data_IF_337696755154
#
_entry.id   IF_337696755154
#
_cell.length_a   1.000
_cell.length_b   1.000
_cell.length_c   1.000
_cell.angle_alpha   90.00
_cell.angle_beta   90.00
_cell.angle_gamma   90.00
#
_symmetry.space_group_name_H-M   'P 1'
#
loop_
_entity.id
_entity.type
_entity.pdbx_description
1 polymer ?
#
# COMPACT_ATOMS: atom_id res chain seq x y z
N UNK A 1 25.99 -11.03 -28.70
CA UNK A 1 25.99 -11.48 -27.22
C UNK A 1 26.39 -10.32 -26.57
N UNK A 2 25.54 -8.98 -26.02
CA UNK A 2 26.03 -7.78 -25.31
C UNK A 2 26.37 -8.69 -23.76
N UNK A 3 27.73 -8.71 -23.64
CA UNK A 3 27.85 -8.87 -22.03
C UNK A 3 27.67 -7.83 -21.11
N UNK A 4 26.63 -7.78 -20.06
CA UNK A 4 26.28 -7.16 -18.97
C UNK A 4 26.99 -6.56 -18.36
N UNK A 5 27.33 -5.41 -18.15
CA UNK A 5 28.42 -4.78 -17.33
C UNK A 5 28.28 -5.07 -15.76
N UNK A 6 29.05 -5.93 -14.94
CA UNK A 6 29.12 -6.12 -13.85
C UNK A 6 28.86 -4.95 -12.75
N UNK A 7 28.60 -3.52 -12.76
CA UNK A 7 28.34 -2.26 -12.14
C UNK A 7 26.83 -2.54 -11.56
N UNK A 8 26.04 -2.89 -12.94
CA UNK A 8 24.49 -2.76 -12.73
C UNK A 8 23.83 -3.95 -12.08
N UNK A 9 24.79 -5.60 -12.54
CA UNK A 9 24.15 -6.57 -11.97
C UNK A 9 24.79 -6.56 -10.16
N UNK A 10 25.34 -5.64 -9.34
CA UNK A 10 25.54 -5.39 -7.91
C UNK A 10 24.40 -4.56 -7.35
N UNK A 11 24.19 -3.59 -8.05
CA UNK A 11 22.87 -2.97 -7.49
C UNK A 11 21.70 -3.31 -7.18
N UNK A 12 21.18 -4.30 -8.48
CA UNK A 12 20.19 -5.44 -7.89
C UNK A 12 19.87 -6.03 -7.36
N UNK A 13 21.49 -6.73 -7.33
CA UNK A 13 21.20 -7.82 -5.90
C UNK A 13 21.51 -7.44 -4.96
N UNK A 14 21.47 -5.97 -4.47
CA UNK A 14 21.77 -5.21 -2.95
C UNK A 14 20.63 -4.52 -2.81
N UNK A 15 19.62 -4.53 -3.93
CA UNK A 15 18.16 -4.00 -3.72
C UNK A 15 17.09 -5.40 -2.59
N UNK A 16 17.17 -6.38 -3.84
CA UNK A 16 17.04 -7.56 -3.54
C UNK A 16 17.63 -8.21 -1.84
N UNK A 17 18.62 -8.41 -1.84
CA UNK A 17 19.36 -8.42 -0.11
C UNK A 17 18.94 -7.49 0.83
N UNK A 18 18.76 -6.35 0.24
CA UNK A 18 18.26 -5.85 1.62
C UNK A 18 17.25 -6.01 1.61
N UNK A 19 16.08 -5.98 1.61
CA UNK A 19 14.70 -6.47 1.20
C UNK A 19 14.40 -8.03 1.85
N UNK A 20 15.43 -8.74 1.96
CA UNK A 20 15.30 -10.05 2.47
C UNK A 20 15.72 -10.39 3.63
N UNK A 21 16.62 -9.31 4.05
CA UNK A 21 17.54 -8.74 5.07
C UNK A 21 16.00 -8.30 6.04
N UNK A 22 15.65 -7.18 6.12
CA UNK A 22 14.89 -6.99 6.65
C UNK A 22 13.50 -7.72 7.21
N UNK A 23 13.53 -9.03 6.28
CA UNK A 23 12.24 -9.86 6.66
C UNK A 23 12.70 -10.84 7.45
N UNK A 24 14.45 -11.12 7.63
CA UNK A 24 14.99 -12.46 7.80
C UNK A 24 15.65 -11.80 9.32
N UNK A 25 16.07 -10.71 9.86
CA UNK A 25 16.79 -10.60 10.96
C UNK A 25 15.67 -9.85 12.04
N UNK A 26 14.66 -10.26 12.57
CA UNK A 26 13.80 -10.55 13.52
C UNK A 26 14.29 -11.09 14.16
N UNK A 27 14.28 -11.03 15.85
CA UNK A 27 14.81 -12.48 17.11
C UNK A 27 14.07 -13.54 16.96
N UNK A 28 14.71 -14.51 15.75
CA UNK A 28 14.02 -15.86 16.01
C UNK A 28 14.65 -16.48 17.01
N UNK A 29 14.36 -15.96 18.57
CA UNK A 29 14.96 -16.14 19.99
C UNK A 29 13.37 -16.10 20.72
N UNK A 30 12.41 -17.39 20.23
CA UNK A 30 11.56 -18.05 21.16
C UNK A 30 10.41 -19.18 20.85
N UNK A 31 11.17 -19.93 19.87
CA UNK A 31 10.38 -20.77 18.76
C UNK A 31 10.08 -21.92 20.26
N UNK A 32 10.58 -21.93 21.24
CA UNK A 32 10.02 -23.07 22.50
C UNK A 32 9.90 -23.18 23.45
N UNK A 33 8.33 -22.13 23.42
CA UNK A 33 7.74 -21.83 25.03
C UNK A 33 6.41 -21.97 24.62
N UNK A 34 5.90 -23.79 25.14
CA UNK A 34 4.83 -24.23 25.19
C UNK A 34 3.48 -23.73 25.70
N UNK A 35 4.08 -22.67 26.55
CA UNK A 35 3.03 -21.69 27.63
C UNK A 35 2.61 -20.52 26.40
N UNK A 36 2.72 -19.87 25.71
CA UNK A 36 1.97 -19.23 24.86
C UNK A 36 1.84 -19.63 22.81
N UNK A 37 0.80 -20.44 23.10
CA UNK A 37 -0.59 -20.85 21.86
C UNK A 37 -0.62 -19.50 21.25
N UNK A 38 -0.21 -18.64 21.19
CA UNK A 38 -0.13 -17.53 20.18
C UNK A 38 0.26 -17.86 18.56
N UNK A 39 -0.83 -18.42 18.05
CA UNK A 39 -1.02 -19.10 16.72
C UNK A 39 -0.70 -17.73 16.01
N UNK A 40 0.69 -17.69 15.44
CA UNK A 40 1.23 -16.79 14.50
C UNK A 40 -0.21 -16.75 13.33
N UNK A 41 -0.93 -15.92 13.30
CA UNK A 41 -1.57 -16.10 12.04
C UNK A 41 -1.16 -15.02 11.60
N UNK A 42 -0.42 -14.71 10.90
CA UNK A 42 -0.62 -13.46 9.94
C UNK A 42 -1.13 -13.12 8.91
N UNK A 43 -3.06 -13.09 9.43
CA UNK A 43 -3.77 -12.16 8.59
C UNK A 43 -4.31 -11.30 9.87
N UNK A 44 -3.11 -10.55 10.13
CA UNK A 44 -3.59 -9.45 10.93
C UNK A 44 -4.36 -8.05 10.48
N UNK A 45 -5.24 -8.31 10.84
CA UNK A 45 -6.46 -7.28 11.57
C UNK A 45 -6.67 -6.39 10.42
N UNK A 46 -7.32 -7.46 9.66
CA UNK A 46 -8.46 -6.31 8.33
C UNK A 46 -9.40 -5.95 8.81
N UNK A 47 -9.87 -4.51 8.87
CA UNK A 47 -10.86 -4.22 8.85
C UNK A 47 -12.65 -4.85 8.83
N UNK A 48 -13.33 -5.17 9.95
CA UNK A 48 -14.50 -5.92 9.46
C UNK A 48 -15.35 -4.60 8.66
N UNK A 49 -15.17 -3.48 8.81
CA UNK A 49 -15.50 -2.58 7.88
C UNK A 49 -14.95 -1.21 7.91
N UNK A 50 -14.94 -0.07 7.03
CA UNK A 50 -13.87 0.72 6.68
C UNK A 50 -12.64 0.78 6.07
N UNK A 51 -11.88 1.28 6.63
CA UNK A 51 -10.29 1.67 6.42
C UNK A 51 -9.62 1.82 7.58
N UNK A 52 -8.73 0.16 7.54
CA UNK A 52 -7.46 0.93 8.55
C UNK A 52 -6.12 1.42 7.98
N UNK A 53 -5.77 2.16 8.34
CA UNK A 53 -4.49 3.06 8.13
C UNK A 53 -3.18 3.08 8.86
N UNK A 54 -2.14 2.87 8.64
CA UNK A 54 -0.92 3.26 8.60
C UNK A 54 0.34 3.63 8.22
N UNK A 55 1.16 4.66 8.61
CA UNK A 55 2.08 5.46 8.01
C UNK A 55 3.79 4.73 7.68
N UNK A 56 4.03 4.13 6.50
CA UNK A 56 5.45 3.50 6.62
C UNK A 56 6.71 4.53 6.75
N UNK A 57 5.82 5.48 6.19
CA UNK A 57 6.62 6.68 6.50
C UNK A 57 6.07 8.38 6.04
N UNK A 58 6.33 9.13 7.13
CA UNK A 58 5.30 10.33 7.58
C UNK A 58 6.07 11.09 6.26
N UNK A 59 5.71 11.98 5.52
CA UNK A 59 6.39 12.29 4.52
C UNK A 59 6.68 14.09 5.00
N UNK A 60 7.62 15.13 4.03
CA UNK A 60 7.56 16.83 4.93
C UNK A 60 6.56 17.61 4.29
N UNK A 61 6.06 17.49 2.83
CA UNK A 61 5.46 18.37 2.69
C UNK A 61 3.58 19.28 2.95
N UNK A 62 3.09 18.95 2.25
CA UNK A 62 1.71 19.66 2.24
C UNK A 62 0.61 18.32 2.96
N UNK A 63 -0.09 18.90 3.57
CA UNK A 63 -0.83 17.54 4.37
C UNK A 63 -2.44 17.76 2.94
N UNK A 64 -3.05 16.45 2.89
CA UNK A 64 -3.95 16.11 1.94
C UNK A 64 -5.23 16.33 3.07
N UNK A 65 -5.91 17.13 2.35
CA UNK A 65 -7.29 17.47 2.85
C UNK A 65 -8.10 17.18 1.42
N UNK A 66 -9.38 17.39 2.00
CA UNK A 66 -10.64 17.17 1.06
C UNK A 66 -10.70 18.14 -0.10
N UNK A 67 -11.12 17.72 -1.35
CA UNK A 67 -10.96 19.05 -2.34
C UNK A 67 -9.50 18.94 -3.05
N UNK A 68 -8.64 18.54 -2.21
CA UNK A 68 -7.24 18.51 -2.80
C UNK A 68 -7.11 17.67 -3.99
N UNK A 69 -5.93 18.40 -4.81
CA UNK A 69 -5.63 17.16 -6.21
C UNK A 69 -4.58 16.29 -5.89
N UNK A 70 -5.18 14.93 -5.51
CA UNK A 70 -3.84 14.17 -5.00
C UNK A 70 -3.10 13.51 -6.29
N UNK A 71 -1.42 13.20 -6.93
CA UNK A 71 -0.83 12.60 -7.43
C UNK A 71 -0.45 11.19 -6.56
N UNK A 72 -0.85 10.13 -6.73
CA UNK A 72 -0.24 9.30 -6.11
C UNK A 72 0.46 7.67 -6.87
N UNK A 73 1.49 7.24 -6.34
CA UNK A 73 1.59 5.89 -6.64
C UNK A 73 1.54 5.01 -5.54
N UNK A 74 0.91 3.73 -6.35
CA UNK A 74 0.07 2.56 -5.39
C UNK A 74 0.44 1.32 -6.00
N UNK A 75 0.57 0.29 -5.49
CA UNK A 75 0.36 -1.17 -5.21
C UNK A 75 -0.78 -1.51 -4.67
N UNK A 76 -1.68 -2.23 -5.08
CA UNK A 76 -2.55 -3.32 -4.57
C UNK A 76 -2.80 -4.64 -4.76
N UNK A 77 -2.92 -4.69 -3.05
CA UNK A 77 -2.87 -6.37 -3.17
C UNK A 77 -3.87 -7.19 -2.49
N UNK A 78 -4.18 -8.22 -2.97
CA UNK A 78 -5.54 -9.38 -2.71
C UNK A 78 -5.11 -9.57 -0.98
N UNK A 79 -5.34 -10.10 0.04
CA UNK A 79 -4.67 -10.65 1.63
C UNK A 79 -4.18 -11.61 1.30
N UNK A 80 -4.13 -12.11 0.13
CA UNK A 80 -3.26 -13.48 -0.09
C UNK A 80 -1.86 -13.18 -1.05
N UNK A 81 -1.70 -11.74 -0.75
CA UNK A 81 -0.36 -11.40 -1.59
C UNK A 81 -0.14 -10.82 -2.93
N UNK A 82 -1.69 -11.30 -3.75
CA UNK A 82 -1.75 -11.36 -5.04
C UNK A 82 -1.50 -9.86 -5.57
N UNK A 83 -0.98 -9.67 -6.11
CA UNK A 83 -1.05 -8.01 -6.81
C UNK A 83 -1.98 -8.45 -7.92
N UNK A 84 -2.93 -6.99 -7.63
CA UNK A 84 -4.38 -6.97 -8.57
C UNK A 84 -4.44 -5.69 -9.75
N UNK A 85 -3.66 -4.84 -8.93
CA UNK A 85 -3.08 -3.58 -10.04
C UNK A 85 -1.83 -2.52 -9.47
N UNK A 86 -1.27 -1.67 -10.26
CA UNK A 86 0.01 -0.94 -9.81
C UNK A 86 0.19 0.22 -10.79
N UNK A 87 0.14 1.02 -10.17
CA UNK A 87 0.46 2.77 -11.28
C UNK A 87 2.20 2.21 -11.41
N UNK A 88 2.83 1.64 -11.23
CA UNK A 88 4.24 1.44 -11.62
C UNK A 88 4.34 0.01 -12.65
N UNK A 89 3.34 -0.61 -12.73
CA UNK A 89 3.27 -1.25 -14.16
C UNK A 89 2.49 -0.45 -15.11
N UNK A 90 2.29 0.22 -15.33
CA UNK A 90 1.54 1.62 -16.31
C UNK A 90 2.83 2.39 -16.31
N UNK A 91 3.88 2.33 -15.49
CA UNK A 91 4.61 3.68 -15.31
C UNK A 91 4.38 5.46 -15.30
N UNK A 92 2.60 5.66 -14.55
CA UNK A 92 2.63 6.75 -14.32
C UNK A 92 1.65 6.63 -13.09
N UNK A 93 1.65 7.54 -12.42
CA UNK A 93 0.65 7.89 -11.38
C UNK A 93 -0.51 8.39 -11.61
N UNK A 94 -1.37 7.84 -10.57
CA UNK A 94 -2.89 8.02 -10.79
C UNK A 94 -3.17 9.93 -10.27
N UNK A 95 -3.81 10.79 -10.60
CA UNK A 95 -4.57 11.83 -10.40
C UNK A 95 -5.54 11.69 -10.30
N UNK A 96 -6.35 12.25 -8.96
CA UNK A 96 -7.60 12.37 -8.85
C UNK A 96 -7.99 13.58 -7.45
N UNK A 97 -9.22 14.76 -7.53
CA UNK A 97 -9.83 14.72 -6.59
C UNK A 97 -10.28 14.45 -5.23
N UNK A 98 -9.52 14.76 -3.82
CA UNK A 98 -9.95 13.48 -2.87
C UNK A 98 -11.13 13.94 -2.19
N UNK A 99 -11.76 13.19 -1.68
CA UNK A 99 -13.74 13.18 -1.75
C UNK A 99 -14.69 13.50 -2.13
N UNK A 100 -14.07 13.58 -3.29
CA UNK A 100 -15.14 13.69 -4.65
C UNK A 100 -15.66 12.31 -5.42
N UNK A 101 -15.63 11.37 -4.90
CA UNK A 101 -15.96 9.65 -5.41
C UNK A 101 -15.20 8.77 -6.51
N UNK A 102 -13.91 9.48 -6.70
CA UNK A 102 -13.60 9.77 -8.33
C UNK A 102 -12.62 8.25 -8.05
N UNK A 103 -12.12 7.76 -6.77
CA UNK A 103 -11.65 6.75 -6.60
C UNK A 103 -12.79 6.18 -5.48
N UNK A 104 -12.06 4.64 -5.24
CA UNK A 104 -12.85 4.03 -3.83
C UNK A 104 -13.18 4.61 -2.61
N UNK A 105 -13.62 3.96 -1.73
CA UNK A 105 -14.32 5.00 -0.65
C UNK A 105 -13.05 4.70 0.58
N UNK A 106 -12.55 3.43 0.21
CA UNK A 106 -11.62 3.02 1.31
C UNK A 106 -10.01 4.33 1.41
N UNK A 107 -9.92 4.91 -0.30
CA UNK A 107 -9.20 5.87 -0.58
C UNK A 107 -9.55 7.92 -0.51
N UNK A 108 -10.64 7.53 -0.47
CA UNK A 108 -11.00 9.39 0.10
C UNK A 108 -11.09 9.35 1.57
N UNK A 109 -11.61 8.20 2.02
CA UNK A 109 -11.15 8.57 3.71
C UNK A 109 -9.48 7.95 4.15
N UNK A 110 -9.06 7.54 3.38
CA UNK A 110 -7.57 6.59 4.13
C UNK A 110 -6.85 7.78 3.91
N UNK A 111 -6.72 8.16 2.82
CA UNK A 111 -5.56 9.65 2.21
C UNK A 111 -5.60 10.73 3.27
N UNK A 112 -6.90 11.10 3.81
CA UNK A 112 -6.58 12.34 4.21
C UNK A 112 -5.39 12.10 5.42
N UNK A 113 -4.87 13.39 5.82
CA UNK A 113 -4.43 13.77 6.72
C UNK A 113 -3.02 12.84 6.12
N UNK A 114 -2.43 12.53 4.63
CA UNK A 114 -1.54 12.04 4.57
C UNK A 114 -0.01 13.38 3.78
N UNK A 115 0.55 12.79 4.50
CA UNK A 115 1.76 14.07 3.96
C UNK A 115 2.17 13.73 2.83
N UNK A 116 2.32 14.58 1.63
CA UNK A 116 3.55 14.67 -0.05
C UNK A 116 4.76 13.93 1.04
N UNK A 117 5.26 12.83 -0.34
CA UNK A 117 6.59 12.47 -0.09
C UNK A 117 6.63 11.31 1.57
N UNK A 118 5.32 11.10 1.88
CA UNK A 118 4.55 9.92 2.44
C UNK A 118 4.44 8.68 2.19
N UNK A 119 4.48 7.65 2.77
CA UNK A 119 4.16 6.13 2.38
C UNK A 119 3.43 5.58 3.01
N UNK A 120 2.00 5.38 2.79
CA UNK A 120 0.63 4.65 3.40
C UNK A 120 0.13 3.40 3.47
N UNK A 121 0.18 2.40 3.94
CA UNK A 121 -0.75 1.16 3.66
C UNK A 121 -2.04 1.80 4.18
N UNK A 122 -3.06 1.03 3.36
CA UNK A 122 -4.48 0.91 3.90
C UNK A 122 -4.65 -0.17 3.62
N UNK A 123 -5.53 -1.13 4.54
CA UNK A 123 -6.10 -2.09 4.56
C UNK A 123 -7.71 -1.68 4.52
N UNK A 124 -8.33 -2.29 3.58
CA UNK A 124 -9.67 -1.14 3.32
C UNK A 124 -10.83 -2.65 3.42
N UNK A 125 -11.71 -2.54 4.20
CA UNK A 125 -12.72 -3.77 3.62
C UNK A 125 -13.14 -4.14 2.84
N UNK A 126 -14.42 -5.10 2.14
CA UNK A 126 -15.39 -4.89 1.30
C UNK A 126 -16.02 -3.56 0.53
N UNK A 127 -17.23 -2.91 1.66
CA UNK A 127 -17.79 -2.12 1.83
C UNK A 127 -17.40 -0.61 1.46
N UNK A 128 -16.12 -0.67 1.63
CA UNK A 128 -15.47 0.43 1.34
C UNK A 128 -14.60 0.52 0.24
N UNK A 129 -14.38 -0.68 -0.22
CA UNK A 129 -14.06 -1.11 -1.81
C UNK A 129 -14.57 -1.29 -2.93
N UNK A 130 -14.93 -2.47 -3.11
CA UNK A 130 -16.10 -3.15 -4.64
C UNK A 130 -17.06 -3.44 -3.95
N UNK A 131 -16.83 -3.83 -2.91
CA UNK A 131 -18.34 -4.65 -2.03
C UNK A 131 -18.38 -5.93 -2.94
N UNK A 132 -19.95 -6.06 -3.31
CA UNK A 132 -19.60 -7.78 -3.78
C UNK A 132 -20.08 -8.08 -5.47
N UNK A 133 -18.86 -6.61 -5.69
CA UNK A 133 -19.08 -6.98 -7.00
C UNK A 133 -17.58 -7.52 -7.43
N UNK A 134 -17.26 -8.24 -8.34
CA UNK A 134 -15.93 -8.48 -8.91
C UNK A 134 -15.89 -7.99 -9.91
N UNK A 135 -14.34 -7.85 -9.64
CA UNK A 135 -13.89 -6.31 -10.92
C UNK A 135 -12.23 -6.81 -10.96
N UNK A 136 -12.38 -7.07 -12.40
CA UNK A 136 -11.00 -7.81 -13.02
C UNK A 136 -10.69 -8.98 -11.84
N UNK A 137 -9.03 -8.48 -11.46
CA UNK A 137 -8.81 -9.69 -10.88
C UNK A 137 -8.77 -9.92 -9.30
N UNK A 138 -10.35 -9.28 -8.88
CA UNK A 138 -11.00 -9.26 -7.80
C UNK A 138 -11.87 -9.85 -7.39
N UNK A 139 -12.11 -10.75 -6.60
CA UNK A 139 -13.08 -11.18 -6.40
C UNK A 139 -14.14 -10.52 -5.23
N UNK A 140 -15.80 -11.03 -5.53
CA UNK A 140 -16.36 -10.06 -4.84
C UNK A 140 -16.20 -10.40 -3.07
N UNK A 141 -16.89 -9.36 -2.28
CA UNK A 141 -16.41 -9.45 -0.82
C UNK A 141 -14.97 -9.32 -0.40
N UNK A 142 -14.01 -8.90 -1.79
CA UNK A 142 -12.70 -8.78 -1.35
C UNK A 142 -12.30 -7.60 -0.10
N UNK A 143 -11.27 -8.06 0.80
CA UNK A 143 -10.62 -7.02 1.38
C UNK A 143 -9.38 -6.66 0.65
N UNK A 144 -9.23 -5.03 0.48
CA UNK A 144 -8.09 -4.76 -0.36
C UNK A 144 -6.80 -4.39 0.17
N UNK A 145 -5.81 -4.49 -0.20
CA UNK A 145 -4.59 -4.14 0.91
C UNK A 145 -3.94 -2.72 -0.33
N UNK A 146 -3.31 -1.63 0.05
CA UNK A 146 -3.00 -0.94 -0.76
C UNK A 146 -1.40 0.01 -0.25
N UNK A 147 -0.06 -0.49 -0.31
CA UNK A 147 0.55 0.52 -0.52
C UNK A 147 0.58 2.18 -1.37
N UNK A 148 0.19 3.06 -0.75
CA UNK A 148 0.07 3.75 -1.67
C UNK A 148 1.36 5.21 -1.31
N UNK A 149 2.36 6.12 -1.99
CA UNK A 149 2.90 7.23 -1.64
C UNK A 149 2.38 8.46 -2.23
N UNK A 150 2.28 9.30 -1.74
CA UNK A 150 1.74 10.56 -1.94
C UNK A 150 3.20 11.23 -2.61
N UNK A 151 2.67 11.53 -4.27
CA UNK A 151 3.80 11.94 -4.73
C UNK A 151 3.79 13.64 -4.26
N UNK A 152 2.60 14.06 -4.67
CA UNK A 152 2.29 15.69 -4.77
C UNK A 152 0.53 15.42 -4.10
N UNK A 153 0.90 17.07 -3.16
CA UNK A 153 -0.28 17.54 -3.04
C UNK A 153 -1.09 19.23 -4.12
N UNK A 154 -1.80 19.20 -4.51
CA UNK A 154 -1.87 20.11 -5.12
C UNK A 154 -3.53 20.95 -4.65
N UNK A 155 -3.15 21.86 -3.66
CA UNK A 155 -4.57 22.55 -3.41
C UNK A 155 -5.32 23.14 -4.25
N UNK A 156 -7.10 23.42 -4.56
CA UNK A 156 -7.21 23.73 -4.95
C UNK A 156 -7.48 25.07 -5.06
N UNK A 157 -7.34 26.25 -6.51
CA UNK A 157 -7.21 27.55 -6.60
C UNK A 157 -8.05 28.04 -5.61
N UNK A 158 -8.05 29.28 -4.87
CA UNK A 158 -8.88 30.40 -4.23
C UNK A 158 -9.51 31.14 -4.94
#
# INVERSE_FOLDING_TARGET
MKKLNTKEGIAVAVSVAVLAYLFFSGPILNLFNPANSQTVTTVENLPETGVAKSDVSVGGGQVAAIGDNLTVNYVGYLPNGRVFDSSYDVGTPINFTLGEGRVIRGWDEGLIGMREGGKRILKIAPDYGYGNQAVGAIPSNSHLIFEVELVNVEKPAQ
#
